data_IF_857999140308
#
_entry.id   IF_857999140308
#
_cell.length_a   1.000
_cell.length_b   1.000
_cell.length_c   1.000
_cell.angle_alpha   90.00
_cell.angle_beta   90.00
_cell.angle_gamma   90.00
#
_symmetry.space_group_name_H-M   'P 1'
#
loop_
_entity.id
_entity.type
_entity.pdbx_description
1 polymer ?
#
# COMPACT_ATOMS: atom_id res chain seq x y z
N UNK A 1 1.18 -21.17 0.46
CA UNK A 1 0.36 -19.95 0.24
C UNK A 1 -0.56 -19.81 0.85
N UNK A 2 -1.23 -19.13 2.29
CA UNK A 2 -2.15 -18.90 2.75
C UNK A 2 -3.02 -18.47 1.50
N UNK A 3 -4.49 -18.84 1.63
CA UNK A 3 -5.38 -18.22 0.80
C UNK A 3 -5.66 -16.90 0.55
N UNK A 4 -4.87 -16.63 -0.25
CA UNK A 4 -5.06 -15.46 -0.54
C UNK A 4 -6.31 -14.35 -0.21
N UNK A 5 -7.59 -15.16 -1.12
CA UNK A 5 -9.08 -14.61 -0.34
C UNK A 5 -9.19 -14.31 0.44
N UNK A 6 -8.96 -15.52 1.80
CA UNK A 6 -9.30 -15.69 2.89
C UNK A 6 -7.88 -14.41 3.50
N UNK A 7 -7.15 -14.07 3.51
CA UNK A 7 -6.36 -13.02 3.81
C UNK A 7 -6.93 -11.64 3.25
N UNK A 8 -7.49 -11.34 2.50
CA UNK A 8 -8.32 -10.03 1.88
C UNK A 8 -9.45 -9.58 2.03
N UNK A 9 -10.19 -10.41 2.52
CA UNK A 9 -11.48 -10.83 3.23
C UNK A 9 -11.02 -9.88 5.13
N UNK A 10 -10.25 -10.64 5.55
CA UNK A 10 -9.38 -9.97 6.86
C UNK A 10 -9.21 -8.59 7.00
N UNK A 11 -8.19 -8.50 5.15
CA UNK A 11 -7.74 -7.10 5.55
C UNK A 11 -8.93 -5.98 5.50
N UNK A 12 -10.00 -5.99 4.39
CA UNK A 12 -10.86 -5.65 3.84
C UNK A 12 -11.78 -5.49 5.38
N UNK A 13 -12.34 -6.62 6.52
CA UNK A 13 -12.60 -6.21 7.70
C UNK A 13 -11.98 -5.59 8.82
N UNK A 14 -10.64 -5.69 8.76
CA UNK A 14 -9.99 -4.58 9.82
C UNK A 14 -9.44 -3.39 9.24
N UNK A 15 -9.98 -3.03 7.73
CA UNK A 15 -10.22 -1.62 7.22
C UNK A 15 -11.33 -1.01 7.65
N UNK A 16 -12.68 -1.77 7.44
CA UNK A 16 -13.54 -1.64 8.27
C UNK A 16 -14.10 -0.96 9.25
N UNK A 17 -13.29 -1.86 10.06
CA UNK A 17 -13.36 -1.84 11.52
C UNK A 17 -12.77 -0.85 12.15
N UNK A 18 -11.18 -0.34 11.44
CA UNK A 18 -10.98 1.16 11.51
C UNK A 18 -11.06 2.34 11.43
N UNK A 19 -12.07 2.04 10.24
CA UNK A 19 -12.86 3.21 9.94
C UNK A 19 -14.17 3.64 10.63
N UNK A 20 -14.69 2.26 11.33
CA UNK A 20 -15.62 3.10 12.32
C UNK A 20 -15.42 3.15 13.75
N UNK A 21 -14.32 2.36 13.68
CA UNK A 21 -13.70 2.69 15.37
C UNK A 21 -12.31 3.91 15.36
N UNK A 22 -12.26 4.71 14.52
CA UNK A 22 -11.60 5.73 14.31
C UNK A 22 -12.55 6.97 14.77
N UNK A 23 -12.10 7.17 15.70
CA UNK A 23 -12.37 8.62 15.89
C UNK A 23 -12.06 10.49 15.05
N UNK A 24 -10.93 9.63 14.28
CA UNK A 24 -10.72 11.03 13.44
C UNK A 24 -12.01 10.76 12.09
N UNK A 25 -12.62 11.47 12.11
CA UNK A 25 -13.17 12.43 10.72
C UNK A 25 -12.83 12.35 9.60
N UNK A 26 -11.52 12.72 9.51
CA UNK A 26 -11.03 12.55 8.20
C UNK A 26 -10.60 11.23 7.64
N UNK A 27 -10.66 10.56 8.86
CA UNK A 27 -10.44 8.66 7.99
C UNK A 27 -11.74 8.50 7.16
N UNK A 28 -12.78 8.90 8.36
CA UNK A 28 -14.26 8.57 7.58
C UNK A 28 -14.60 8.83 6.26
N UNK A 29 -14.34 10.35 6.21
CA UNK A 29 -15.05 10.91 5.12
C UNK A 29 -13.90 11.00 3.40
N UNK A 30 -12.71 10.64 4.09
CA UNK A 30 -11.86 10.81 2.67
C UNK A 30 -11.84 9.47 2.25
N UNK A 31 -12.33 8.43 2.99
CA UNK A 31 -12.68 7.15 2.20
C UNK A 31 -13.86 6.45 1.34
N UNK A 32 -14.90 7.48 2.16
CA UNK A 32 -16.30 6.90 1.07
C UNK A 32 -15.93 8.24 -0.17
N UNK A 33 -16.21 7.61 -1.25
CA UNK A 33 -16.30 7.71 -2.46
C UNK A 33 -15.18 8.66 -3.18
N UNK A 34 -14.20 8.72 -2.63
CA UNK A 34 -13.01 8.75 -3.65
C UNK A 34 -12.35 7.62 -4.08
N UNK A 35 -11.83 7.81 -5.21
CA UNK A 35 -11.07 7.34 -6.35
C UNK A 35 -10.03 6.38 -5.65
N UNK A 36 -9.02 7.29 -5.45
CA UNK A 36 -8.03 6.84 -4.82
C UNK A 36 -8.23 5.70 -3.39
N UNK A 37 -9.18 5.84 -2.57
CA UNK A 37 -9.58 5.32 -1.90
C UNK A 37 -10.38 3.62 -2.05
N UNK A 38 -11.15 4.10 -3.31
CA UNK A 38 -12.09 2.55 -3.79
C UNK A 38 -10.38 1.73 -4.76
N UNK A 39 -9.64 2.14 -5.42
CA UNK A 39 -8.46 1.64 -5.76
C UNK A 39 -7.49 1.10 -4.76
N UNK A 40 -7.39 1.67 -3.62
CA UNK A 40 -6.56 0.69 -2.75
C UNK A 40 -7.40 -0.53 -2.42
N UNK A 41 -8.45 -0.41 -2.04
CA UNK A 41 -9.14 -1.64 -1.66
C UNK A 41 -9.84 -2.28 -2.82
N UNK A 42 -9.61 -2.05 -4.10
CA UNK A 42 -9.86 -3.10 -5.05
C UNK A 42 -8.17 -3.57 -5.40
N UNK A 43 -7.35 -2.63 -4.76
CA UNK A 43 -6.00 -3.51 -5.36
C UNK A 43 -5.37 -4.19 -3.97
N UNK A 44 -6.32 -4.49 -2.29
CA UNK A 44 -6.20 -5.45 -1.68
C UNK A 44 -6.66 -7.24 -1.94
N UNK A 45 -7.99 -6.52 -3.03
CA UNK A 45 -8.49 -7.90 -3.42
C UNK A 45 -7.80 -8.53 -4.67
N UNK A 46 -7.57 -7.91 -5.28
CA UNK A 46 -6.42 -8.25 -6.64
C UNK A 46 -4.94 -9.00 -5.98
N UNK A 47 -5.07 -10.56 -6.18
CA UNK A 47 -4.10 -11.15 -5.60
C UNK A 47 -2.35 -10.59 -6.38
N UNK A 48 -2.48 -10.57 -7.82
CA UNK A 48 -1.42 -10.28 -8.03
C UNK A 48 -0.75 -9.25 -7.76
N UNK A 49 -1.30 -8.24 -7.58
CA UNK A 49 -1.07 -6.56 -6.75
C UNK A 49 -0.48 -7.30 -5.76
N UNK A 50 -1.15 -7.68 -4.68
CA UNK A 50 -0.64 -8.27 -3.31
C UNK A 50 0.01 -8.86 -3.06
N UNK A 51 0.56 -9.61 -4.30
CA UNK A 51 2.21 -10.74 -4.15
C UNK A 51 3.17 -9.49 -4.63
N UNK A 52 3.08 -8.79 -5.42
CA UNK A 52 3.94 -7.46 -5.84
C UNK A 52 4.36 -6.85 -4.96
N UNK A 53 3.01 -6.47 -4.12
CA UNK A 53 3.60 -5.46 -2.89
C UNK A 53 4.47 -5.91 -1.97
N UNK A 54 3.77 -7.05 -1.55
CA UNK A 54 5.04 -8.35 -0.46
C UNK A 54 5.95 -8.57 -1.06
N UNK A 55 6.67 -8.96 -2.21
CA UNK A 55 7.40 -9.35 -2.80
C UNK A 55 8.47 -7.99 -3.06
N UNK A 56 7.76 -6.75 -2.87
CA UNK A 56 8.70 -5.46 -3.51
C UNK A 56 8.97 -5.09 -1.86
N UNK A 57 7.98 -5.07 -1.05
CA UNK A 57 8.42 -4.98 0.36
C UNK A 57 9.64 -5.81 0.66
N UNK A 58 9.29 -7.26 0.73
CA UNK A 58 10.40 -7.89 1.66
C UNK A 58 11.62 -8.23 0.60
N UNK A 59 12.08 -8.20 -0.26
CA UNK A 59 12.83 -8.49 -0.81
C UNK A 59 13.70 -7.64 -1.61
N UNK A 60 13.35 -6.33 -1.80
CA UNK A 60 13.86 -5.01 -2.10
C UNK A 60 13.64 -3.24 -1.73
N UNK A 61 13.13 -3.97 -0.35
CA UNK A 61 12.66 -3.09 0.29
C UNK A 61 11.84 -1.48 -0.17
N UNK A 62 11.19 -1.90 -1.32
CA UNK A 62 10.67 -0.60 -2.05
C UNK A 62 9.34 -0.16 -1.35
N UNK A 63 9.08 1.24 -0.90
CA UNK A 63 8.15 2.04 0.00
C UNK A 63 7.06 1.36 -0.87
N UNK A 64 6.04 0.98 -0.31
CA UNK A 64 4.75 0.88 -0.80
C UNK A 64 3.88 1.63 -2.21
N UNK A 65 4.45 2.96 -1.70
CA UNK A 65 3.66 4.09 -2.67
C UNK A 65 4.58 3.94 -4.19
N UNK A 66 5.73 3.38 -4.27
CA UNK A 66 6.53 3.61 -5.23
C UNK A 66 5.95 2.35 -6.61
N UNK A 67 5.60 0.90 -5.40
CA UNK A 67 4.90 -0.23 -5.99
C UNK A 67 3.88 0.13 -6.91
N UNK A 68 2.75 1.20 -5.85
CA UNK A 68 1.48 1.38 -6.26
C UNK A 68 1.57 2.33 -8.06
N UNK A 69 2.50 3.53 -7.39
CA UNK A 69 2.60 4.24 -8.16
C UNK A 69 2.81 3.95 -10.06
N UNK A 70 4.19 2.60 -9.49
CA UNK A 70 4.63 1.49 -11.18
C UNK A 70 3.19 1.31 -11.65
N UNK A 71 2.63 0.81 -10.92
CA UNK A 71 1.71 -0.78 -11.11
C UNK A 71 0.30 0.51 -12.21
N UNK A 72 0.27 1.70 -11.40
CA UNK A 72 -0.75 2.46 -12.51
C UNK A 72 -0.37 3.33 -13.34
N UNK A 73 0.76 2.96 -13.58
CA UNK A 73 1.66 3.94 -14.77
C UNK A 73 1.55 5.23 -14.27
N UNK A 74 1.47 6.06 -13.34
CA UNK A 74 1.05 6.93 -12.38
C UNK A 74 2.30 8.18 -12.25
N UNK A 75 2.66 8.33 -13.58
CA UNK A 75 4.13 8.73 -13.52
C UNK A 75 4.33 10.56 -12.58
N UNK A 76 3.17 11.27 -12.66
CA UNK A 76 3.68 12.34 -12.46
C UNK A 76 2.20 13.53 -11.42
N UNK A 77 1.51 12.50 -11.32
CA UNK A 77 -0.14 13.31 -10.71
C UNK A 77 -0.52 13.23 -9.00
N UNK A 78 0.38 12.36 -8.61
CA UNK A 78 0.36 12.31 -6.76
C UNK A 78 0.49 13.50 -6.73
N UNK A 79 0.00 14.09 -5.54
CA UNK A 79 0.20 15.11 -4.81
C UNK A 79 0.71 14.73 -3.59
N UNK A 80 1.63 15.32 -2.75
CA UNK A 80 2.13 14.63 -1.34
C UNK A 80 0.87 13.71 -0.52
N UNK A 81 0.04 14.57 -0.08
CA UNK A 81 -1.22 14.07 0.53
C UNK A 81 -1.77 12.87 0.04
N UNK A 82 -1.89 12.50 -0.96
CA UNK A 82 -2.22 11.23 -1.75
C UNK A 82 -1.11 10.14 -1.09
N UNK A 83 0.60 10.63 -2.03
CA UNK A 83 1.45 9.88 -1.23
C UNK A 83 1.64 9.35 -0.09
N UNK A 84 1.73 10.23 0.63
CA UNK A 84 1.15 10.06 2.03
C UNK A 84 0.19 9.04 3.01
N UNK A 85 -1.32 9.18 1.88
CA UNK A 85 -2.33 8.32 2.14
C UNK A 85 -1.98 6.75 1.71
N UNK A 86 -1.81 6.89 0.56
CA UNK A 86 -1.41 5.28 -0.24
C UNK A 86 -0.01 4.62 0.77
N UNK A 87 0.71 5.79 1.55
CA UNK A 87 1.77 5.06 2.58
C UNK A 87 1.32 4.70 3.72
N UNK A 88 0.56 5.28 4.09
CA UNK A 88 -0.44 4.55 5.61
C UNK A 88 -1.10 3.81 5.17
N UNK A 89 -2.04 3.85 4.08
CA UNK A 89 -2.80 2.94 3.99
C UNK A 89 -2.28 1.47 3.57
N UNK A 90 -1.24 1.06 3.02
CA UNK A 90 -0.32 -0.36 2.46
C UNK A 90 0.21 -0.35 4.17
N UNK A 91 1.35 0.75 5.18
CA UNK A 91 1.32 0.20 6.11
C UNK A 91 0.81 -0.41 6.92
N UNK A 92 -1.02 -0.05 6.78
CA UNK A 92 -2.02 -0.69 8.47
C UNK A 92 -2.09 -2.42 7.65
N UNK A 93 -2.35 -2.19 6.19
CA UNK A 93 -2.80 -3.70 5.49
C UNK A 93 -0.98 -4.15 5.85
N UNK A 94 0.27 -4.11 5.71
CA UNK A 94 1.44 -4.86 6.16
C UNK A 94 1.24 -5.10 7.93
N UNK A 95 0.78 -4.24 8.52
CA UNK A 95 0.86 -4.26 10.27
C UNK A 95 -0.46 -5.57 10.26
N UNK A 96 -1.61 -5.54 9.76
CA UNK A 96 -2.75 -6.71 9.49
C UNK A 96 -1.76 -7.67 8.82
N UNK A 97 -1.26 -7.85 8.42
CA UNK A 97 -0.44 -9.13 7.35
C UNK A 97 0.51 -9.77 8.88
N UNK A 98 0.67 -9.04 9.82
CA UNK A 98 1.86 -9.19 11.01
C UNK A 98 3.45 -8.27 10.83
N UNK A 99 3.73 -7.71 9.68
CA UNK A 99 4.73 -7.39 9.26
C UNK A 99 4.99 -6.02 10.86
N UNK A 100 5.90 -6.51 11.55
CA UNK A 100 6.68 -5.83 12.78
C UNK A 100 7.45 -4.68 12.43
N UNK A 101 6.87 -3.35 12.16
CA UNK A 101 7.51 -1.80 12.27
C UNK A 101 9.28 -2.06 11.62
N UNK A 102 8.90 -2.43 9.89
CA UNK A 102 9.89 -2.47 8.96
C UNK A 102 10.46 -1.01 9.12
N UNK A 103 11.54 -0.71 9.72
CA UNK A 103 12.80 0.45 9.22
C UNK A 103 12.86 0.47 7.82
N UNK A 104 12.02 1.40 7.85
CA UNK A 104 12.12 2.11 6.30
C UNK A 104 13.79 2.12 5.94
N UNK A 105 14.25 1.63 5.44
CA UNK A 105 15.74 1.90 4.92
C UNK A 105 15.14 3.18 3.44
N UNK A 106 15.37 4.37 3.92
CA UNK A 106 15.56 5.06 3.03
C UNK A 106 17.00 5.22 2.74
N UNK A 107 17.20 3.98 0.65
CA UNK A 107 18.83 3.58 0.47
C UNK A 107 19.21 5.12 -0.22
N UNK A 108 20.08 5.61 0.36
CA UNK A 108 20.96 6.40 -0.06
C UNK A 108 22.01 6.06 -1.34
N UNK A 109 21.79 4.77 -1.66
CA UNK A 109 22.24 4.22 -2.79
C UNK A 109 21.57 3.24 -3.17
N UNK A 110 21.14 2.90 -4.14
CA UNK A 110 20.09 1.58 -4.80
C UNK A 110 19.99 2.28 -6.18
N UNK A 111 20.60 1.02 -6.84
CA UNK A 111 19.98 1.12 -8.60
C UNK A 111 18.67 0.84 -8.89
N UNK A 112 18.04 0.95 -8.17
CA UNK A 112 16.46 0.74 -8.01
C UNK A 112 15.81 1.94 -7.80
N UNK A 113 15.21 3.42 -8.76
CA UNK A 113 14.33 3.71 -8.40
C UNK A 113 13.07 3.76 -8.71
N UNK A 114 12.26 4.29 -8.06
CA UNK A 114 10.84 4.04 -8.54
C UNK A 114 10.23 2.86 -9.54
N UNK A 115 10.69 1.53 -8.49
CA UNK A 115 10.61 -0.03 -9.26
C UNK A 115 11.72 -0.58 -10.12
N UNK A 116 12.18 0.66 -10.90
CA UNK A 116 13.14 0.67 -12.27
C UNK A 116 14.62 0.49 -12.40
N UNK A 117 14.86 -0.97 -12.66
CA UNK A 117 16.37 -1.12 -12.27
C UNK A 117 17.32 -0.28 -13.20
N UNK A 118 18.26 0.79 -12.47
CA UNK A 118 19.34 1.59 -13.53
C UNK A 118 20.60 0.76 -13.21
N UNK A 119 21.01 0.46 -14.70
CA UNK A 119 22.41 -0.14 -14.80
C UNK A 119 23.47 1.22 -14.91
N UNK A 120 23.99 1.41 -14.74
CA UNK A 120 25.54 2.45 -15.05
C UNK A 120 25.97 1.57 -16.18
#
# INVERSE_FOLDING_TARGET
MKDIKNVSKLIIEAIDLNLIGSSNPLTFHYYENDNLWNDLLSFVNDEDMMRTMIFNNDKLGISPVHTYCATLNCNDKLRDFEKNSIGRFWKFVFETLGYNNTRRVYRVKSAITNGKLFTQ
#
